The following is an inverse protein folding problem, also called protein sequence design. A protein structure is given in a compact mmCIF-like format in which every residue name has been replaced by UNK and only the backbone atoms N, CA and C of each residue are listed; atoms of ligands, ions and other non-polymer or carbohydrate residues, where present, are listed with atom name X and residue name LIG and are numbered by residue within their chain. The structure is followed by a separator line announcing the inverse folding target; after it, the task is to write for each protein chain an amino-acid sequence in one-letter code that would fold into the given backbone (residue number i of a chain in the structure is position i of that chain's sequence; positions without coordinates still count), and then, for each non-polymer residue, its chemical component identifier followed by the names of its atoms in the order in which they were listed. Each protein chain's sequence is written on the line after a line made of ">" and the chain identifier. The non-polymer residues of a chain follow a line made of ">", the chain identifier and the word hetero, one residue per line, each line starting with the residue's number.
data_IF_656355145618
#
_entry.id   IF_656355145618
#
_cell.length_a   1.000
_cell.length_b   1.000
_cell.length_c   1.000
_cell.angle_alpha   90.00
_cell.angle_beta   90.00
_cell.angle_gamma   90.00
#
_symmetry.space_group_name_H-M   'P 1'
#
loop_
_entity.id
_entity.type
_entity.pdbx_description
1 polymer ?
#
# COMPACT_ATOMS: atom_id res chain seq x y z
N UNK A 1 -23.46 15.28 -5.25
CA UNK A 1 -22.50 14.15 -4.52
C UNK A 1 -22.09 14.42 -3.59
N UNK A 2 -22.53 13.58 -2.47
CA UNK A 2 -22.41 14.25 -1.26
C UNK A 2 -21.25 13.20 -0.26
N UNK A 3 -19.74 13.89 0.11
CA UNK A 3 -18.74 12.74 0.68
C UNK A 3 -19.17 11.78 1.53
N UNK A 4 -18.86 10.37 1.55
CA UNK A 4 -18.53 9.25 2.23
C UNK A 4 -18.46 9.93 3.44
N UNK A 5 -18.92 10.27 4.42
CA UNK A 5 -18.07 10.73 5.98
C UNK A 5 -17.65 9.34 6.77
N UNK A 6 -18.17 8.32 6.42
CA UNK A 6 -17.80 6.73 6.74
C UNK A 6 -16.78 6.40 6.52
N UNK A 7 -16.58 6.50 5.15
CA UNK A 7 -14.97 6.14 4.38
C UNK A 7 -13.86 6.70 4.81
N UNK A 8 -14.36 8.14 4.89
CA UNK A 8 -13.62 9.68 5.45
C UNK A 8 -12.56 9.26 6.87
N UNK A 9 -14.14 9.23 7.63
CA UNK A 9 -14.16 9.32 9.18
C UNK A 9 -12.97 7.82 9.33
N UNK A 10 -12.95 6.90 8.77
CA UNK A 10 -12.33 5.70 9.24
C UNK A 10 -10.83 5.92 9.05
N UNK A 11 -9.94 6.55 8.45
CA UNK A 11 -9.14 6.68 8.52
C UNK A 11 -8.31 7.65 9.78
N UNK A 12 -7.11 7.20 10.84
CA UNK A 12 -7.11 7.93 11.74
C UNK A 12 -5.88 8.78 11.87
N UNK A 13 -6.49 10.11 11.91
CA UNK A 13 -5.83 11.25 12.28
C UNK A 13 -4.22 11.10 12.30
N UNK A 14 -4.01 9.84 13.67
CA UNK A 14 -2.71 9.65 14.25
C UNK A 14 -1.94 8.83 12.82
N UNK A 15 -0.83 9.78 12.59
CA UNK A 15 0.04 9.10 11.24
C UNK A 15 0.68 7.67 11.02
N UNK A 16 0.91 6.99 12.74
CA UNK A 16 1.37 5.75 13.39
C UNK A 16 0.65 5.10 13.63
N UNK A 17 -0.80 5.15 13.90
CA UNK A 17 -1.79 4.10 14.32
C UNK A 17 -2.28 3.79 12.89
N UNK A 18 -2.27 2.31 13.41
CA UNK A 18 -2.51 1.20 12.60
C UNK A 18 -4.26 0.88 12.44
N UNK A 19 -4.74 0.63 11.02
CA UNK A 19 -5.91 0.47 11.01
C UNK A 19 -6.23 -0.96 9.79
N UNK A 20 -7.18 -2.07 9.52
CA UNK A 20 -7.49 -3.22 9.39
C UNK A 20 -8.35 -2.02 7.99
N UNK A 21 -7.66 -2.22 7.19
CA UNK A 21 -7.52 -2.51 5.57
C UNK A 21 -8.76 -2.80 4.67
N UNK A 22 -8.75 -4.74 5.04
CA UNK A 22 -10.05 -4.92 4.94
C UNK A 22 -11.62 -4.55 5.71
N UNK A 23 -11.31 -3.80 6.65
CA UNK A 23 -12.87 -3.13 6.71
C UNK A 23 -13.24 -1.64 6.42
N UNK A 24 -11.95 -1.06 5.40
CA UNK A 24 -11.92 -0.24 4.30
C UNK A 24 -12.61 -0.57 3.26
N UNK A 25 -12.08 -1.97 2.57
CA UNK A 25 -12.35 -2.87 1.60
C UNK A 25 -13.75 -2.75 1.43
N UNK A 26 -14.16 -3.24 2.70
CA UNK A 26 -15.89 -3.62 2.85
C UNK A 26 -16.59 -2.41 2.80
N UNK A 27 -16.12 -1.37 3.39
CA UNK A 27 -16.43 0.27 3.11
C UNK A 27 -17.28 0.40 1.99
N UNK A 28 -16.13 0.66 0.95
CA UNK A 28 -16.03 0.83 -0.02
C UNK A 28 -16.70 0.44 -1.43
N UNK A 29 -16.68 -1.15 -1.47
CA UNK A 29 -17.66 -1.87 -1.64
C UNK A 29 -18.91 -2.35 -1.68
N UNK A 30 -19.99 -2.57 -3.02
CA UNK A 30 -21.21 -3.33 -2.41
C UNK A 30 -21.16 -3.92 -1.60
N UNK A 31 -22.02 -3.94 -0.28
CA UNK A 31 -22.58 -4.76 1.15
C UNK A 31 -22.30 -6.34 0.35
N UNK A 32 -21.60 -6.80 1.40
CA UNK A 32 -21.25 -8.58 1.30
C UNK A 32 -20.52 -8.90 0.23
N UNK A 33 -20.07 -8.02 -0.76
CA UNK A 33 -19.53 -8.37 -1.84
C UNK A 33 -17.69 -9.15 -1.48
N UNK A 34 -17.26 -8.27 -0.95
CA UNK A 34 -15.98 -8.52 -1.00
C UNK A 34 -15.82 -9.78 -0.78
N UNK A 35 -14.72 -10.62 -1.02
CA UNK A 35 -14.64 -11.80 -0.66
C UNK A 35 -12.72 -11.87 -0.89
N UNK A 36 -12.30 -11.98 0.52
CA UNK A 36 -10.52 -11.77 -0.21
C UNK A 36 -9.87 -13.39 0.11
N UNK A 37 -9.37 -12.91 -0.71
CA UNK A 37 -8.59 -14.01 -0.90
C UNK A 37 -7.50 -14.26 -0.44
N UNK A 38 -7.04 -15.76 0.08
CA UNK A 38 -5.50 -15.64 1.00
C UNK A 38 -5.62 -14.91 2.56
N UNK A 39 -6.17 -14.91 3.57
CA UNK A 39 -6.95 -13.67 4.13
C UNK A 39 -5.65 -14.57 5.24
N UNK A 40 -4.94 -15.54 5.22
CA UNK A 40 -3.81 -16.20 6.72
C UNK A 40 -2.42 -15.64 5.78
N UNK A 41 -2.12 -15.57 4.30
CA UNK A 41 -0.76 -15.48 4.15
C UNK A 41 -0.52 -13.94 3.58
N UNK A 42 0.66 -13.94 4.15
CA UNK A 42 1.04 -12.05 3.87
C UNK A 42 -0.23 -11.39 4.29
N UNK A 43 -0.71 -11.05 5.81
CA UNK A 43 -1.29 -10.09 6.31
C UNK A 43 -1.32 -8.43 5.78
N UNK A 44 -0.08 -8.17 5.50
CA UNK A 44 0.24 -6.95 5.29
C UNK A 44 -0.18 -6.43 4.32
N UNK A 45 -0.38 -7.70 2.84
CA UNK A 45 -1.50 -7.20 2.08
C UNK A 45 -2.80 -8.10 1.91
N UNK A 46 -3.87 -7.30 1.80
CA UNK A 46 -4.89 -7.27 1.17
C UNK A 46 -4.94 -7.34 0.29
N UNK A 47 -5.72 -9.19 -0.40
CA UNK A 47 -5.76 -9.53 -1.80
C UNK A 47 -7.54 -9.58 -1.85
N UNK A 48 -8.49 -9.46 -2.82
CA UNK A 48 -9.72 -9.63 -3.24
C UNK A 48 -10.40 -10.15 -4.33
N UNK A 49 -11.52 -10.09 -4.39
CA UNK A 49 -12.75 -10.07 -5.21
C UNK A 49 -13.75 -9.49 -4.81
N UNK A 50 -14.60 -8.20 -5.43
CA UNK A 50 -15.61 -7.65 -4.84
C UNK A 50 -16.65 -7.12 -5.77
N UNK A 51 -17.25 -6.16 -5.56
CA UNK A 51 -18.02 -5.42 -6.89
C UNK A 51 -17.69 -3.94 -6.64
N UNK A 52 -18.12 -3.24 -7.24
CA UNK A 52 -18.50 -1.41 -6.98
C UNK A 52 -19.03 -1.08 -8.00
N UNK A 53 -20.55 -1.04 -7.49
CA UNK A 53 -21.77 -0.62 -8.05
C UNK A 53 -21.76 -1.03 -9.15
N UNK A 54 -22.12 -2.61 -8.92
CA UNK A 54 -22.30 -4.13 -9.44
C UNK A 54 -21.17 -4.47 -10.39
N UNK A 55 -20.34 -3.83 -10.60
CA UNK A 55 -19.27 -4.15 -11.44
C UNK A 55 -18.10 -5.13 -10.29
N UNK A 56 -18.04 -5.87 -11.31
CA UNK A 56 -16.42 -6.88 -10.29
C UNK A 56 -15.45 -6.38 -10.69
N UNK A 57 -14.82 -6.37 -9.28
CA UNK A 57 -13.44 -5.55 -9.53
C UNK A 57 -12.45 -6.65 -7.85
N UNK A 58 -11.12 -6.21 -8.80
CA UNK A 58 -9.88 -6.66 -7.88
C UNK A 58 -9.46 -6.09 -6.99
N UNK A 59 -9.41 -6.09 -5.78
CA UNK A 59 -8.64 -5.47 -4.47
C UNK A 59 -7.18 -5.86 -4.45
N UNK A 60 -6.36 -4.59 -4.33
CA UNK A 60 -4.91 -4.88 -3.80
C UNK A 60 -4.30 -3.82 -2.72
N UNK A 61 -4.46 -4.20 -1.89
CA UNK A 61 -4.47 -3.18 -0.57
C UNK A 61 -3.14 -3.10 0.52
N UNK A 62 -2.68 -2.30 0.61
CA UNK A 62 -2.04 -2.23 1.76
C UNK A 62 -2.78 -2.86 3.26
N UNK A 63 -2.53 -3.37 4.19
CA UNK A 63 -2.81 -3.41 5.49
C UNK A 63 -2.12 -2.86 6.62
N UNK A 64 -1.87 -1.80 7.12
CA UNK A 64 -0.94 -1.36 7.82
C UNK A 64 -0.94 -1.78 9.63
N UNK A 65 -2.14 -2.49 9.66
CA UNK A 65 -2.25 -3.67 10.97
C UNK A 65 -1.02 -4.41 11.36
N UNK A 66 -0.34 -4.75 10.32
CA UNK A 66 0.81 -5.79 9.72
C UNK A 66 1.60 -5.26 8.93
N UNK A 67 3.08 -5.25 9.92
CA UNK A 67 4.41 -4.60 9.25
C UNK A 67 3.73 -3.33 9.32
N UNK A 68 3.63 -2.31 9.27
CA UNK A 68 3.25 -0.95 9.25
C UNK A 68 2.18 -1.11 7.61
N UNK A 69 1.63 -2.10 6.75
CA UNK A 69 1.52 -2.21 5.15
C UNK A 69 2.79 -2.57 4.09
N UNK A 70 4.09 -2.09 4.56
CA UNK A 70 5.37 -2.22 4.19
C UNK A 70 5.01 -3.88 3.49
N UNK A 71 5.41 -3.94 2.19
CA UNK A 71 5.76 -4.98 1.18
C UNK A 71 6.97 -6.08 1.78
N UNK A 72 6.56 -6.98 1.75
CA UNK A 72 7.68 -8.18 1.68
C UNK A 72 7.19 -9.05 0.93
N UNK A 73 8.23 -10.45 0.61
CA UNK A 73 8.64 -11.17 -0.58
C UNK A 73 7.07 -12.31 -0.36
N UNK A 74 6.58 -11.93 0.40
CA UNK A 74 4.81 -13.47 0.07
C UNK A 74 4.16 -11.80 -0.49
N UNK A 75 4.01 -10.71 0.16
CA UNK A 75 3.14 -9.82 -0.80
C UNK A 75 3.33 -9.55 -1.86
N UNK A 76 4.51 -9.86 -2.42
CA UNK A 76 4.76 -9.64 -3.79
C UNK A 76 4.55 -10.76 -4.40
N UNK A 77 4.62 -11.98 -4.00
CA UNK A 77 4.09 -12.69 -4.88
C UNK A 77 2.40 -13.35 -4.57
N UNK A 78 1.65 -12.61 -3.31
CA UNK A 78 0.22 -12.20 -3.19
C UNK A 78 0.03 -11.29 -4.17
N UNK A 79 0.18 -9.75 -4.04
CA UNK A 79 -0.17 -9.25 -5.57
C UNK A 79 0.21 -9.86 -6.81
N UNK A 80 1.16 -10.26 -7.39
CA UNK A 80 1.24 -11.06 -9.09
C UNK A 80 0.65 -12.08 -9.08
N UNK A 81 -0.18 -13.23 -8.27
CA UNK A 81 -1.25 -13.81 -7.88
C UNK A 81 -2.90 -13.14 -8.50
N UNK A 82 -3.47 -12.40 -7.68
CA UNK A 82 -4.13 -11.71 -7.98
C UNK A 82 -4.44 -10.78 -9.39
N UNK A 83 -3.03 -10.07 -9.73
CA UNK A 83 -2.73 -9.26 -11.06
C UNK A 83 -3.18 -10.44 -12.13
N UNK A 84 -2.69 -11.65 -12.08
CA UNK A 84 -2.63 -12.61 -13.32
C UNK A 84 -4.08 -12.97 -12.97
N UNK A 85 -4.79 -13.63 -12.05
CA UNK A 85 -6.07 -13.46 -12.33
C UNK A 85 -7.25 -12.76 -12.89
N UNK A 86 -6.96 -11.35 -12.33
CA UNK A 86 -7.98 -10.46 -13.02
C UNK A 86 -7.68 -9.90 -14.33
N UNK A 87 -6.31 -10.09 -14.64
CA UNK A 87 -5.91 -9.93 -16.08
C UNK A 87 -6.55 -11.19 -17.05
N UNK A 88 -6.26 -12.23 -16.70
CA UNK A 88 -7.21 -13.52 -17.37
C UNK A 88 -8.66 -13.10 -17.30
N UNK A 89 -9.31 -12.80 -16.75
CA UNK A 89 -10.74 -12.37 -16.45
C UNK A 89 -10.87 -11.55 -16.97
N UNK A 90 -10.05 -10.51 -17.55
CA UNK A 90 -10.44 -8.69 -17.32
C UNK A 90 -11.29 -8.21 -16.50
N UNK A 91 -10.70 -8.35 -15.30
CA UNK A 91 -11.30 -7.53 -14.42
C UNK A 91 -10.87 -6.57 -14.13
N UNK A 92 -11.26 -5.32 -13.82
CA UNK A 92 -10.38 -4.04 -13.23
C UNK A 92 -9.78 -4.16 -11.94
N UNK A 93 -8.85 -3.67 -11.93
CA UNK A 93 -8.03 -3.86 -10.32
C UNK A 93 -7.76 -2.59 -9.62
N UNK A 94 -8.74 -2.10 -8.56
CA UNK A 94 -8.65 -1.58 -7.16
C UNK A 94 -7.47 -1.61 -6.52
N UNK A 95 -5.76 -0.52 -6.39
CA UNK A 95 -5.17 -0.87 -5.75
C UNK A 95 -5.58 0.37 -4.49
N UNK A 96 -5.31 0.91 -3.20
CA UNK A 96 -5.33 0.74 -2.34
C UNK A 96 -3.96 0.91 -1.53
N UNK A 97 -3.47 2.38 -1.13
CA UNK A 97 -1.92 2.16 -0.94
C UNK A 97 -2.05 3.40 0.62
N UNK A 98 -1.45 2.45 0.98
CA UNK A 98 -1.02 2.75 2.87
C UNK A 98 0.26 2.04 3.12
N UNK A 99 1.42 2.66 2.09
CA UNK A 99 2.58 1.69 1.93
C UNK A 99 4.23 2.75 2.25
N UNK A 100 4.58 2.28 3.55
CA UNK A 100 5.68 3.06 3.89
C UNK A 100 7.48 2.66 3.53
N UNK A 101 7.04 1.82 3.00
CA UNK A 101 8.27 1.14 2.18
C UNK A 101 8.08 -0.41 1.91
N UNK A 102 9.17 -1.09 1.23
CA UNK A 102 9.83 -2.47 1.06
C UNK A 102 10.61 -2.82 2.74
N UNK A 103 10.23 -3.95 3.25
CA UNK A 103 10.80 -4.46 4.41
C UNK A 103 11.99 -4.91 3.82
N UNK A 104 13.62 -4.36 5.06
CA UNK A 104 14.36 -4.13 4.78
C UNK A 104 15.34 -4.88 6.04
N UNK A 105 16.12 -5.58 5.61
CA UNK A 105 17.39 -6.40 6.39
C UNK A 105 17.51 -7.44 6.00
N UNK A 106 18.42 -8.37 6.60
CA UNK A 106 19.10 -9.23 6.54
C UNK A 106 18.14 -10.69 6.26
N UNK A 107 17.08 -11.18 6.97
CA UNK A 107 16.16 -11.96 6.50
C UNK A 107 15.07 -11.64 4.68
N UNK A 108 15.00 -10.58 4.75
CA UNK A 108 14.09 -10.13 3.38
C UNK A 108 15.04 -10.41 2.65
N UNK A 109 16.48 -9.99 2.68
CA UNK A 109 17.06 -9.94 1.45
C UNK A 109 17.57 -11.68 1.12
N UNK A 110 17.52 -12.09 1.91
CA UNK A 110 17.60 -13.86 1.74
C UNK A 110 16.84 -14.66 1.11
N UNK A 111 15.80 -13.79 1.65
CA UNK A 111 14.11 -14.27 0.89
C UNK A 111 13.86 -13.81 -0.32
N UNK A 112 15.11 -13.06 -1.00
CA UNK A 112 15.24 -12.67 -2.57
C UNK A 112 13.82 -11.68 -2.47
N UNK A 113 14.28 -10.59 -1.93
CA UNK A 113 13.21 -9.49 -1.66
C UNK A 113 13.28 -8.37 -3.09
N UNK A 114 14.34 -8.16 -3.48
CA UNK A 114 14.68 -7.16 -4.34
C UNK A 114 14.62 -8.17 -5.70
N UNK A 115 14.65 -9.63 -5.96
CA UNK A 115 14.10 -10.67 -6.85
C UNK A 115 12.11 -10.36 -7.31
N UNK A 116 11.98 -10.01 -5.95
CA UNK A 116 10.03 -10.25 -6.16
C UNK A 116 9.72 -9.02 -5.95
N UNK A 117 10.23 -8.26 -5.53
CA UNK A 117 9.81 -6.65 -6.00
C UNK A 117 9.46 -6.61 -7.70
N UNK A 118 11.19 -6.87 -8.00
CA UNK A 118 11.01 -6.63 -9.56
C UNK A 118 10.09 -7.44 -10.87
N UNK A 119 9.54 -8.43 -10.36
CA UNK A 119 8.91 -9.37 -10.70
C UNK A 119 7.38 -8.92 -10.72
N UNK A 120 7.03 -8.20 -9.07
CA UNK A 120 5.91 -7.75 -8.65
C UNK A 120 5.83 -6.50 -9.96
N UNK A 121 6.54 -5.50 -10.11
CA UNK A 121 6.97 -4.94 -11.01
C UNK A 121 6.30 -5.01 -12.65
N UNK A 122 7.59 -6.09 -12.95
CA UNK A 122 7.04 -6.84 -14.01
C UNK A 122 5.65 -7.59 -14.37
N UNK A 123 4.94 -8.38 -13.55
CA UNK A 123 3.76 -8.10 -13.58
C UNK A 123 2.52 -6.97 -14.02
N UNK A 124 2.87 -6.03 -13.14
CA UNK A 124 2.35 -4.68 -12.67
C UNK A 124 2.59 -4.41 -14.86
N UNK A 125 3.67 -4.18 -15.27
CA UNK A 125 3.82 -3.35 -16.49
C UNK A 125 2.97 -4.51 -17.39
N UNK A 126 2.91 -5.68 -17.47
CA UNK A 126 2.32 -6.75 -18.24
C UNK A 126 0.78 -6.81 -18.05
N UNK A 127 0.52 -5.82 -17.32
CA UNK A 127 -1.79 -5.89 -16.96
C UNK A 127 -2.11 -4.69 -18.33
N UNK A 128 -3.13 -5.70 -18.73
CA UNK A 128 -3.89 -5.25 -19.89
C UNK A 128 -5.34 -5.15 -19.17
N UNK A 129 -5.76 -5.49 -17.69
CA UNK A 129 -6.72 -5.16 -17.15
C UNK A 129 -7.01 -3.35 -16.93
N UNK A 130 -8.17 -2.78 -16.65
CA UNK A 130 -8.01 -1.52 -16.16
C UNK A 130 -7.81 -1.32 -14.85
N UNK A 131 -6.85 -0.07 -14.47
CA UNK A 131 -6.23 -0.19 -12.83
C UNK A 131 -6.61 1.05 -12.53
N UNK A 132 -7.17 1.34 -11.18
CA UNK A 132 -7.07 2.83 -10.69
C UNK A 132 -6.68 2.47 -9.07
N UNK A 133 -5.80 3.46 -8.90
CA UNK A 133 -5.31 3.69 -7.76
C UNK A 133 -5.43 4.52 -7.02
N UNK A 134 -5.58 4.98 -5.20
CA UNK A 134 -5.97 5.53 -4.68
C UNK A 134 -5.11 5.46 -3.11
N UNK A 135 -3.99 6.27 -3.01
CA UNK A 135 -3.15 6.99 -2.00
C UNK A 135 -4.25 7.08 -0.90
N UNK A 136 -4.08 6.13 0.31
CA UNK A 136 -4.82 6.54 1.61
C UNK A 136 -3.82 6.89 2.31
N UNK A 137 -2.94 6.70 2.68
CA UNK A 137 -2.01 7.74 4.01
C UNK A 137 -0.53 8.11 3.18
N UNK A 138 0.09 6.45 2.91
CA UNK A 138 1.71 6.54 2.75
C UNK A 138 1.90 5.99 1.32
N UNK A 139 2.44 6.58 0.73
CA UNK A 139 3.63 6.18 -0.34
C UNK A 139 4.36 6.49 -0.51
N UNK A 140 5.66 5.84 -0.12
CA UNK A 140 7.07 6.31 -0.35
C UNK A 140 7.67 5.18 -0.61
N UNK A 141 9.07 5.79 -1.62
CA UNK A 141 10.21 5.60 -2.28
C UNK A 141 9.23 4.31 -3.41
N UNK A 142 10.02 3.26 -3.56
CA UNK A 142 9.78 2.43 -4.62
C UNK A 142 8.98 1.15 -4.30
N UNK A 143 8.65 1.09 -3.07
CA UNK A 143 7.47 0.06 -2.80
C UNK A 143 5.73 1.51 -3.44
N UNK A 144 5.88 2.35 -3.50
CA UNK A 144 4.97 2.99 -3.92
C UNK A 144 4.97 3.03 -5.18
N UNK A 145 5.89 2.85 -5.93
CA UNK A 145 5.77 2.64 -7.90
C UNK A 145 5.26 1.31 -7.78
N UNK A 146 5.68 0.16 -7.49
CA UNK A 146 5.34 -1.06 -6.95
C UNK A 146 4.11 -1.22 -6.79
N UNK A 147 3.30 -0.40 -6.27
CA UNK A 147 1.59 -0.28 -6.06
C UNK A 147 0.86 0.32 -6.85
N UNK A 148 1.71 0.59 -8.03
CA UNK A 148 0.88 0.79 -9.29
C UNK A 148 0.35 2.42 -9.56
N UNK A 149 1.07 3.18 -9.67
CA UNK A 149 1.03 4.40 -9.57
C UNK A 149 1.01 5.22 -11.46
N UNK A 150 0.35 6.77 -10.80
CA UNK A 150 0.18 6.82 -12.48
C UNK A 150 1.51 6.77 -13.51
N UNK A 151 2.95 6.89 -13.35
CA UNK A 151 3.88 6.17 -13.58
C UNK A 151 4.07 4.94 -14.37
N UNK A 152 3.54 4.05 -13.67
CA UNK A 152 3.37 2.31 -13.80
C UNK A 152 2.23 2.26 -15.10
N UNK A 153 1.62 3.08 -14.86
CA UNK A 153 0.46 2.62 -16.12
C UNK A 153 -1.21 2.64 -15.43
N UNK A 154 -1.38 3.25 -14.32
CA UNK A 154 -2.76 3.50 -13.66
C UNK A 154 -3.30 4.24 -14.79
N UNK A 155 -4.45 3.56 -14.83
CA UNK A 155 -5.61 4.61 -15.85
C UNK A 155 -6.00 5.44 -14.88
N UNK A 156 -6.37 5.44 -13.67
CA UNK A 156 -6.89 6.63 -12.79
C UNK A 156 -5.93 6.78 -11.67
N UNK A 157 -5.46 7.80 -10.82
CA UNK A 157 -4.43 7.97 -9.72
C UNK A 157 -5.11 8.88 -9.10
N UNK A 158 -5.62 8.63 -7.60
CA UNK A 158 -5.72 9.66 -6.80
C UNK A 158 -5.47 9.60 -5.63
N UNK A 159 -5.67 10.59 -4.86
CA UNK A 159 -4.86 10.48 -3.13
C UNK A 159 -5.98 11.10 -2.35
N UNK A 160 -6.21 10.37 -1.28
CA UNK A 160 -7.21 10.61 -0.04
C UNK A 160 -6.60 12.00 0.20
N UNK A 161 -7.57 12.65 0.97
CA UNK A 161 -7.61 14.42 2.12
C UNK A 161 -6.24 13.83 3.26
N UNK A 162 -5.05 14.25 3.17
CA UNK A 162 -3.49 14.34 3.93
C UNK A 162 -2.89 12.82 3.75
N UNK A 163 -3.00 12.31 2.37
CA UNK A 163 -1.94 11.69 2.01
C UNK A 163 -0.75 11.60 1.73
N UNK A 164 0.18 11.08 1.65
CA UNK A 164 1.33 11.69 2.39
C UNK A 164 2.40 10.58 0.99
N UNK A 165 2.80 11.71 -0.02
CA UNK A 165 3.44 11.13 -0.81
C UNK A 165 4.73 11.54 -0.94
N UNK A 166 6.10 10.29 -1.31
CA UNK A 166 7.12 11.06 -1.58
C UNK A 166 8.42 10.16 -1.89
N UNK A 167 10.10 10.72 -1.43
CA UNK A 167 10.57 8.95 -2.30
C UNK A 167 11.15 8.42 -0.76
N UNK A 168 10.95 9.12 0.86
CA UNK A 168 11.11 9.10 1.87
C UNK A 168 10.08 8.88 2.63
N UNK A 169 9.88 8.20 3.89
CA UNK A 169 9.29 8.43 5.32
C UNK A 169 9.74 10.08 6.02
N UNK A 170 9.42 11.32 5.91
CA UNK A 170 9.94 12.26 6.11
C UNK A 170 11.09 12.51 7.75
N UNK A 171 10.41 11.37 8.64
CA UNK A 171 11.10 10.98 9.94
C UNK A 171 12.63 10.35 9.48
N UNK A 172 12.37 9.43 8.37
CA UNK A 172 13.60 8.65 8.25
C UNK A 172 14.48 9.83 6.88
N UNK A 173 13.96 10.69 6.47
CA UNK A 173 14.62 11.45 5.45
C UNK A 173 15.83 12.65 6.84
N UNK A 174 14.66 13.04 7.62
CA UNK A 174 15.45 13.98 8.86
C UNK A 174 16.70 12.90 9.49
N UNK A 175 16.56 11.69 9.73
CA UNK A 175 17.65 11.00 10.59
C UNK A 175 18.51 10.74 9.71
N UNK A 176 18.59 10.51 8.28
CA UNK A 176 19.61 10.46 6.97
C UNK A 176 20.14 11.58 7.00
N UNK A 177 19.34 12.25 7.25
CA UNK A 177 20.46 14.26 6.25
C UNK A 177 20.61 14.47 7.35
N UNK A 178 20.56 14.24 8.77
CA UNK A 178 20.48 15.02 10.33
C UNK A 178 21.96 14.08 11.02
N UNK A 179 22.11 12.73 10.39
CA UNK A 179 22.48 11.34 11.89
C UNK A 179 23.65 12.19 12.34
N UNK A 180 24.67 12.81 11.75
CA UNK A 180 25.98 13.41 12.40
C UNK A 180 25.53 14.52 13.46
N UNK A 181 24.42 15.35 13.38
CA UNK A 181 23.37 16.28 14.69
C UNK A 181 23.34 15.52 15.42
N UNK A 182 22.26 14.42 15.50
CA UNK A 182 21.60 13.50 15.93
C UNK A 182 22.17 12.41 16.64
N UNK A 183 23.39 12.03 16.17
CA UNK A 183 24.42 11.04 17.09
C UNK A 183 25.09 12.03 18.44
N UNK A 184 24.58 11.35 19.24
CA UNK A 184 24.79 11.69 20.99
C UNK A 184 23.87 12.42 21.50
N UNK A 185 22.71 12.68 20.74
CA UNK A 185 21.33 13.43 21.55
C UNK A 185 21.08 12.09 22.48
N UNK A 186 20.30 12.51 23.45
CA UNK A 186 19.00 12.08 24.38
C UNK A 186 17.79 11.89 23.02
N UNK A 187 16.97 11.28 23.66
CA UNK A 187 15.60 10.88 22.81
C UNK A 187 14.59 12.03 23.14
N UNK A 188 14.94 13.24 24.40
CA UNK A 188 14.45 14.49 23.80
C UNK A 188 15.39 15.64 22.97
N UNK A 189 16.59 15.46 22.81
CA UNK A 189 17.38 16.26 21.96
C UNK A 189 17.05 15.82 20.86
N UNK A 190 16.90 14.54 20.90
CA UNK A 190 16.92 14.26 19.16
C UNK A 190 15.18 14.28 18.69
N UNK A 191 14.10 14.69 19.33
CA UNK A 191 12.65 15.66 18.80
C UNK A 191 13.14 17.18 19.05
N UNK A 192 13.58 18.03 19.51
CA UNK A 192 13.49 19.20 19.58
C UNK A 192 14.48 19.19 18.24
N UNK A 193 15.46 18.95 17.73
CA UNK A 193 16.18 19.32 16.60
C UNK A 193 15.48 18.63 15.48
N UNK A 194 14.40 17.72 15.65
CA UNK A 194 13.81 17.31 14.25
C UNK A 194 12.68 18.49 14.28
N UNK A 195 11.99 19.34 14.67
CA UNK A 195 11.26 20.78 15.21
C UNK A 195 11.82 21.84 14.38
#
# INVERSE_FOLDING_TARGET
>A
WEPDHELTDFIPDKRRRGYDMRKFCKLLLDPDSFFELQPKFAKNLVTGLGRLDGWSVGVIANNPMFQAGALNPDSCDKAIRLMCLCDAFNIPIIWLMDVPGFNVGRKVEHERMLFKAIRMVEALCNLSTPTISVVIRKGFGLAYQAMNTSGMGAWGFYSWPGAEIGFMDPDVGVNVAYSNKLEGLDKEGRETERQ
#
